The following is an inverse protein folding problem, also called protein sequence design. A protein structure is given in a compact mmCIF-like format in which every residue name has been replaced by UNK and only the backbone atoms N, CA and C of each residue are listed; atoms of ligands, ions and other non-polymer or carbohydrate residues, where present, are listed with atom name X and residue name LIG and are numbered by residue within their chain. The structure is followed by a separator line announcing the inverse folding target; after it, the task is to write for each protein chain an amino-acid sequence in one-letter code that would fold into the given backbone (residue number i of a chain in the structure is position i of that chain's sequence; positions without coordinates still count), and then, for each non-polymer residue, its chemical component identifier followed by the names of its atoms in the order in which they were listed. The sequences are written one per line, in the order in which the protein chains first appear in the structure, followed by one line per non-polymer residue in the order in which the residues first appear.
data_IF_060075121575
#
_entry.id   IF_060075121575
#
_cell.length_a   1.000
_cell.length_b   1.000
_cell.length_c   1.000
_cell.angle_alpha   90.00
_cell.angle_beta   90.00
_cell.angle_gamma   90.00
#
_symmetry.space_group_name_H-M   'P 1'
#
loop_
_entity.id
_entity.type
_entity.pdbx_description
1 polymer ?
#
# COMPACT_ATOMS: atom_id res chain seq x y z
N UNK A 1 12.54 6.96 26.93
CA UNK A 1 11.48 7.78 26.47
C UNK A 1 10.92 6.25 26.51
N UNK A 2 9.86 5.26 27.35
CA UNK A 2 9.17 4.06 26.77
C UNK A 2 8.22 4.56 25.98
N UNK A 3 7.53 4.23 25.07
CA UNK A 3 6.23 4.10 23.80
C UNK A 3 5.86 2.89 23.87
N UNK A 4 4.55 3.15 24.10
CA UNK A 4 3.95 2.21 24.72
C UNK A 4 2.27 2.30 23.23
N UNK A 5 1.76 1.40 22.99
CA UNK A 5 0.87 1.27 21.60
C UNK A 5 -0.14 2.07 22.61
N UNK A 6 -0.94 2.41 21.64
CA UNK A 6 -1.67 3.74 21.59
C UNK A 6 -3.19 2.41 22.21
N UNK A 7 -4.13 3.09 23.40
CA UNK A 7 -5.57 2.91 23.85
C UNK A 7 -6.19 3.28 22.97
N UNK A 8 -6.98 2.59 22.16
CA UNK A 8 -8.40 3.00 21.58
C UNK A 8 -9.54 2.20 22.04
N UNK A 9 -10.39 2.91 21.65
CA UNK A 9 -11.98 2.60 21.73
C UNK A 9 -12.74 2.91 20.57
N UNK A 10 -14.17 2.40 20.89
CA UNK A 10 -14.95 3.17 19.71
C UNK A 10 -15.61 4.30 19.42
N UNK A 11 -15.15 5.05 20.45
CA UNK A 11 -14.84 7.16 20.16
C UNK A 11 -14.60 6.95 19.35
N UNK A 12 -12.88 6.41 19.82
CA UNK A 12 -11.81 6.86 18.94
C UNK A 12 -12.21 7.12 17.52
N UNK A 13 -11.71 8.90 17.37
CA UNK A 13 -12.25 9.14 16.00
C UNK A 13 -11.03 8.21 14.78
N UNK A 14 -11.34 8.40 13.64
CA UNK A 14 -10.96 7.52 12.46
C UNK A 14 -9.65 8.58 12.46
N UNK A 15 -8.44 8.10 11.56
CA UNK A 15 -7.40 9.23 12.35
C UNK A 15 -6.00 8.13 11.28
N UNK A 16 -5.11 9.03 10.73
CA UNK A 16 -4.23 8.01 9.77
C UNK A 16 -3.49 7.34 9.98
N UNK A 17 -3.92 5.75 9.66
CA UNK A 17 -3.72 4.50 9.73
C UNK A 17 -2.03 3.95 10.37
N UNK A 18 -1.46 4.87 11.25
CA UNK A 18 -0.24 5.07 11.54
C UNK A 18 0.29 4.49 12.80
N UNK A 19 -0.39 5.04 14.10
CA UNK A 19 -0.21 4.49 15.40
C UNK A 19 0.19 3.25 15.62
N UNK A 20 0.95 3.05 16.94
CA UNK A 20 1.34 1.28 16.84
C UNK A 20 0.39 1.00 18.01
N UNK A 21 -0.45 -0.27 17.55
CA UNK A 21 -1.12 -1.37 18.30
C UNK A 21 -0.60 -2.50 18.68
N UNK A 22 -1.01 -2.97 19.66
CA UNK A 22 -1.56 -4.25 19.98
C UNK A 22 -2.50 -4.73 19.20
N UNK A 23 -2.26 -6.10 18.06
CA UNK A 23 -2.99 -6.71 17.44
C UNK A 23 -3.28 -8.32 17.60
N UNK A 24 -3.76 -8.82 18.04
CA UNK A 24 -3.94 -10.59 17.78
C UNK A 24 -2.88 -11.08 18.59
N UNK A 25 -2.22 -10.34 19.63
CA UNK A 25 -0.83 -11.16 20.26
C UNK A 25 0.27 -10.55 19.90
N UNK A 26 0.51 -9.59 18.77
CA UNK A 26 1.52 -8.55 18.22
C UNK A 26 1.47 -7.47 18.53
N UNK A 27 2.24 -6.48 17.62
CA UNK A 27 2.63 -5.32 17.61
C UNK A 27 2.61 -5.04 16.32
N UNK A 28 2.17 -4.06 15.82
CA UNK A 28 2.08 -3.85 14.30
C UNK A 28 1.97 -1.84 14.43
N UNK A 29 2.78 -0.92 13.26
CA UNK A 29 2.97 0.19 13.62
C UNK A 29 3.73 0.92 12.79
N UNK A 30 4.03 2.18 12.41
CA UNK A 30 4.55 2.94 11.37
C UNK A 30 5.64 3.50 12.39
N UNK A 31 6.92 3.72 11.60
CA UNK A 31 8.25 3.81 12.40
C UNK A 31 7.89 5.82 13.16
N UNK A 32 6.97 6.21 11.83
CA UNK A 32 6.38 7.76 11.97
C UNK A 32 5.92 7.96 13.23
N UNK A 33 5.40 7.23 13.82
CA UNK A 33 4.81 6.78 15.18
C UNK A 33 5.46 6.59 16.61
N UNK A 34 6.90 5.42 16.78
CA UNK A 34 7.33 5.33 17.85
C UNK A 34 8.70 5.78 17.88
N UNK A 35 9.47 5.53 16.22
CA UNK A 35 11.22 5.72 16.14
C UNK A 35 11.06 7.51 15.97
N UNK A 36 12.11 7.74 17.14
CA UNK A 36 13.07 9.62 16.83
C UNK A 36 13.05 9.50 15.40
N UNK A 37 12.48 11.06 14.51
CA UNK A 37 13.02 11.23 13.83
C UNK A 37 14.62 12.28 13.93
N UNK A 38 15.24 11.72 12.47
CA UNK A 38 16.61 12.67 12.09
C UNK A 38 16.25 14.33 11.46
N UNK A 39 16.70 15.00 11.74
CA UNK A 39 16.26 16.02 10.97
C UNK A 39 17.38 17.07 9.93
N UNK A 40 18.05 15.95 9.56
CA UNK A 40 19.83 16.57 8.80
C UNK A 40 20.06 15.26 7.65
N UNK A 41 20.30 15.69 6.42
CA UNK A 41 20.74 14.55 5.28
C UNK A 41 19.71 14.46 4.39
N UNK A 42 20.91 13.75 3.33
CA UNK A 42 20.53 13.64 1.97
C UNK A 42 20.04 11.95 1.97
N UNK A 43 20.82 10.96 2.25
CA UNK A 43 20.45 9.59 2.24
C UNK A 43 20.86 9.14 3.25
N UNK A 44 20.88 7.96 3.65
CA UNK A 44 21.23 7.23 4.67
C UNK A 44 21.28 5.52 4.97
N UNK A 45 22.12 4.98 5.30
CA UNK A 45 21.86 3.35 4.84
C UNK A 45 20.87 3.43 6.56
N UNK A 46 19.90 2.73 6.37
CA UNK A 46 18.86 2.47 7.70
C UNK A 46 19.22 0.90 8.07
N UNK A 47 19.88 0.71 9.01
CA UNK A 47 19.69 -0.33 9.62
C UNK A 47 18.85 -1.25 10.74
N UNK A 48 18.14 -2.34 10.67
CA UNK A 48 17.28 -2.96 11.51
C UNK A 48 17.83 -3.83 11.92
N UNK A 49 17.98 -4.10 13.14
CA UNK A 49 18.01 -5.87 13.70
C UNK A 49 17.38 -5.62 15.05
N UNK A 50 16.61 -7.10 15.18
CA UNK A 50 15.71 -7.46 16.34
C UNK A 50 16.24 -8.00 16.99
N UNK A 51 16.52 -7.78 18.30
CA UNK A 51 16.67 -8.82 19.89
C UNK A 51 15.65 -9.59 19.79
N UNK A 52 15.23 -10.72 19.71
CA UNK A 52 14.27 -11.56 19.74
C UNK A 52 14.67 -12.48 21.16
N UNK A 53 15.51 -12.46 21.98
CA UNK A 53 15.96 -13.72 22.70
C UNK A 53 15.40 -13.58 23.71
N UNK A 54 14.50 -12.56 24.26
CA UNK A 54 13.37 -12.54 25.06
C UNK A 54 11.90 -13.20 24.64
N UNK A 55 11.69 -13.37 23.31
CA UNK A 55 10.63 -13.08 22.72
C UNK A 55 10.27 -14.82 23.24
N UNK A 56 8.38 -14.99 23.07
CA UNK A 56 8.32 -16.33 22.72
C UNK A 56 8.41 -17.13 21.80
N UNK A 57 8.92 -18.15 21.67
CA UNK A 57 9.00 -19.04 20.40
C UNK A 57 8.01 -18.70 19.30
N UNK A 58 8.88 -18.88 18.16
CA UNK A 58 7.54 -18.52 17.08
C UNK A 58 7.95 -17.12 16.91
N UNK A 59 8.01 -16.17 17.54
CA UNK A 59 8.08 -14.85 17.09
C UNK A 59 8.95 -14.70 16.47
N UNK A 60 8.09 -13.68 14.81
CA UNK A 60 8.38 -13.20 13.47
C UNK A 60 8.65 -11.76 13.88
N UNK A 61 9.44 -11.02 12.94
CA UNK A 61 9.97 -9.32 12.74
C UNK A 61 9.62 -9.04 11.33
N UNK A 62 9.05 -8.22 11.36
CA UNK A 62 8.84 -7.46 9.61
C UNK A 62 8.91 -6.06 10.00
N UNK A 63 10.08 -5.47 8.98
CA UNK A 63 10.08 -4.39 8.19
C UNK A 63 9.71 -4.50 6.59
N UNK A 64 9.33 -3.03 6.82
CA UNK A 64 8.50 -3.17 5.14
C UNK A 64 10.04 -3.52 3.96
N UNK A 65 11.44 -3.49 4.65
CA UNK A 65 12.15 -4.32 3.65
C UNK A 65 13.05 -5.18 4.04
N UNK A 66 12.28 -5.71 4.69
CA UNK A 66 12.60 -7.42 5.29
C UNK A 66 12.32 -7.80 6.18
N UNK A 67 12.70 -8.93 6.32
CA UNK A 67 12.11 -10.29 7.53
C UNK A 67 13.15 -9.99 8.45
N UNK A 68 13.52 -9.80 9.78
CA UNK A 68 14.52 -10.38 10.68
C UNK A 68 14.23 -11.96 11.07
N UNK A 69 15.18 -12.38 12.06
CA UNK A 69 16.11 -11.24 13.43
C UNK A 69 17.14 -11.02 12.49
N UNK A 70 17.57 -11.24 11.30
CA UNK A 70 19.16 -10.93 11.03
C UNK A 70 18.67 -9.72 10.89
N UNK A 71 20.04 -8.55 10.73
CA UNK A 71 20.20 -7.51 10.38
C UNK A 71 20.02 -6.71 9.00
N UNK A 72 19.05 -6.18 8.35
CA UNK A 72 18.75 -5.57 7.39
C UNK A 72 18.69 -4.13 7.34
N UNK A 73 19.42 -3.52 5.88
CA UNK A 73 20.06 -2.80 5.71
C UNK A 73 19.16 -2.09 4.39
N UNK A 74 19.11 -0.63 4.17
CA UNK A 74 18.47 -0.25 3.37
C UNK A 74 19.13 1.21 3.04
N UNK A 75 19.47 1.88 1.84
CA UNK A 75 19.93 2.82 1.45
C UNK A 75 18.57 3.90 1.36
N UNK A 76 18.12 4.81 1.59
CA UNK A 76 17.00 5.80 1.85
C UNK A 76 17.01 7.14 2.10
N UNK A 77 16.62 8.25 2.34
CA UNK A 77 16.18 9.45 2.71
C UNK A 77 15.69 9.37 4.13
N UNK A 78 15.83 10.54 4.83
CA UNK A 78 15.50 10.72 6.35
C UNK A 78 14.05 9.95 6.25
N UNK A 79 13.44 10.12 5.79
CA UNK A 79 11.83 9.77 5.70
C UNK A 79 11.91 8.15 5.91
N UNK A 80 12.75 7.27 5.36
CA UNK A 80 12.58 6.33 5.36
C UNK A 80 11.79 5.16 6.64
N UNK A 81 12.40 5.34 7.68
CA UNK A 81 11.83 4.81 8.98
C UNK A 81 10.64 5.34 9.47
N UNK A 82 10.19 6.18 9.24
CA UNK A 82 9.00 7.42 8.79
C UNK A 82 7.79 6.51 8.21
N UNK A 83 7.76 6.61 7.45
CA UNK A 83 6.96 5.80 6.38
C UNK A 83 7.14 4.34 5.82
N UNK A 84 8.34 3.86 7.46
CA UNK A 84 8.16 1.85 7.31
C UNK A 84 7.04 1.55 8.20
N UNK A 85 6.75 0.48 7.74
CA UNK A 85 5.85 -0.50 8.84
C UNK A 85 6.68 -1.79 9.41
N UNK A 86 5.94 -2.08 10.40
CA UNK A 86 7.00 -2.74 11.68
C UNK A 86 5.68 -3.32 12.18
N UNK A 87 6.06 -4.85 12.41
CA UNK A 87 5.58 -5.79 12.88
C UNK A 87 5.75 -7.05 13.61
N UNK A 88 5.58 -7.31 14.85
CA UNK A 88 6.28 -8.27 15.54
C UNK A 88 5.56 -9.31 16.41
N UNK A 89 5.65 -10.54 16.42
CA UNK A 89 4.86 -11.44 17.25
C UNK A 89 4.38 -12.81 16.56
N UNK A 90 3.47 -13.40 16.49
CA UNK A 90 3.14 -14.72 16.27
C UNK A 90 2.47 -14.37 14.70
N UNK A 91 3.37 -13.73 13.67
CA UNK A 91 3.20 -13.37 12.17
C UNK A 91 3.02 -14.69 11.08
N UNK A 92 1.57 -14.84 10.69
CA UNK A 92 1.35 -15.16 9.61
C UNK A 92 1.86 -14.79 8.09
N UNK A 93 1.89 -15.04 7.02
CA UNK A 93 2.07 -14.75 5.67
C UNK A 93 1.63 -14.90 4.45
N UNK A 94 1.31 -14.87 3.45
CA UNK A 94 1.24 -15.47 2.01
C UNK A 94 2.30 -14.37 1.30
N UNK A 95 3.20 -15.07 0.63
CA UNK A 95 3.04 -16.41 0.68
C UNK A 95 3.87 -16.93 1.95
N UNK A 96 3.67 -18.34 2.40
CA UNK A 96 3.54 -18.83 3.63
C UNK A 96 5.39 -18.97 4.35
N UNK A 97 6.59 -18.76 3.40
CA UNK A 97 7.70 -18.43 3.32
C UNK A 97 8.03 -17.43 3.90
N UNK A 98 9.10 -17.19 5.22
CA UNK A 98 10.01 -15.77 5.11
C UNK A 98 10.47 -15.53 4.16
N UNK A 99 10.30 -14.12 3.87
CA UNK A 99 10.95 -13.43 2.66
C UNK A 99 12.40 -12.79 3.43
N UNK A 100 13.62 -13.88 4.03
CA UNK A 100 14.22 -13.80 4.81
C UNK A 100 15.55 -12.50 4.13
N UNK A 101 15.42 -12.92 2.52
CA UNK A 101 15.68 -12.15 1.01
C UNK A 101 14.92 -11.63 0.11
N UNK A 102 14.13 -10.45 -0.20
CA UNK A 102 13.35 -10.17 -1.14
C UNK A 102 14.10 -10.39 -1.95
N UNK A 103 13.39 -11.45 -3.01
CA UNK A 103 13.91 -11.09 -4.15
C UNK A 103 12.93 -9.72 -5.09
N UNK A 104 13.49 -9.15 -6.05
CA UNK A 104 13.45 -8.09 -6.88
C UNK A 104 11.71 -8.70 -7.41
N UNK A 105 10.96 -8.18 -7.65
CA UNK A 105 9.43 -8.42 -8.08
C UNK A 105 8.38 -9.29 -7.20
N UNK A 106 9.08 -9.33 -5.85
CA UNK A 106 8.39 -10.35 -4.65
C UNK A 106 7.42 -9.42 -3.85
N UNK A 107 6.28 -10.29 -3.51
CA UNK A 107 5.32 -9.43 -2.89
C UNK A 107 4.67 -9.96 -1.68
N UNK A 108 4.83 -9.91 -0.22
CA UNK A 108 3.69 -10.75 0.47
C UNK A 108 3.19 -10.26 1.23
N UNK A 109 2.07 -10.77 1.88
CA UNK A 109 1.09 -10.50 2.74
C UNK A 109 0.91 -10.93 4.52
N UNK A 110 1.15 -10.10 5.40
CA UNK A 110 1.13 -10.63 6.72
C UNK A 110 0.09 -9.89 7.73
N UNK A 111 -0.06 -10.70 8.41
CA UNK A 111 -1.62 -10.74 9.76
C UNK A 111 -1.01 -11.25 10.69
N UNK A 112 -1.93 -10.85 11.95
CA UNK A 112 -1.82 -12.06 13.07
C UNK A 112 -3.26 -12.60 13.15
N UNK A 113 -2.98 -14.12 13.85
CA UNK A 113 -4.58 -14.78 14.33
C UNK A 113 -5.37 -14.87 12.86
N UNK A 114 -6.64 -14.85 12.81
CA UNK A 114 -7.55 -15.63 11.96
C UNK A 114 -7.80 -14.04 11.15
N UNK A 115 -8.19 -14.55 9.81
CA UNK A 115 -8.89 -13.63 9.17
C UNK A 115 -9.98 -13.63 9.15
N UNK A 116 -11.02 -12.59 8.45
CA UNK A 116 -12.64 -13.29 8.31
C UNK A 116 -12.34 -13.37 6.78
N UNK A 117 -13.43 -14.24 6.28
CA UNK A 117 -13.58 -14.97 5.35
C UNK A 117 -13.16 -14.53 3.73
N UNK A 118 -13.53 -12.97 3.82
CA UNK A 118 -13.28 -11.98 2.59
C UNK A 118 -11.94 -11.97 2.54
N UNK A 119 -11.04 -11.32 3.91
CA UNK A 119 -9.92 -11.38 3.75
C UNK A 119 -9.08 -12.87 3.12
N UNK A 120 -9.22 -13.86 4.47
CA UNK A 120 -8.74 -15.04 4.08
C UNK A 120 -9.01 -15.26 2.60
N UNK A 121 -9.53 -15.05 1.69
CA UNK A 121 -9.74 -15.66 0.24
C UNK A 121 -8.89 -14.74 -0.46
N UNK A 122 -8.51 -12.94 -0.43
CA UNK A 122 -8.26 -12.06 -0.86
C UNK A 122 -6.44 -12.25 -0.54
N UNK A 123 -5.98 -12.36 0.18
CA UNK A 123 -4.61 -12.73 1.02
C UNK A 123 -3.53 -12.58 -0.06
N UNK A 124 -3.63 -13.80 -1.04
CA UNK A 124 -3.06 -13.79 -2.09
C UNK A 124 -3.25 -12.91 -3.06
N UNK A 125 -3.97 -11.80 -3.49
CA UNK A 125 -4.42 -10.96 -4.59
C UNK A 125 -3.43 -10.03 -5.01
N UNK A 126 -2.68 -9.51 -3.56
CA UNK A 126 -1.39 -8.51 -3.76
C UNK A 126 -0.35 -8.96 -4.30
N UNK A 127 0.17 -10.45 -3.98
CA UNK A 127 0.66 -11.50 -4.91
C UNK A 127 0.92 -11.53 -6.36
N UNK A 128 -0.26 -12.30 -6.40
CA UNK A 128 -1.04 -11.88 -7.84
C UNK A 128 -0.69 -10.69 -9.07
N UNK A 129 -0.76 -9.43 -8.21
CA UNK A 129 -1.23 -8.40 -9.01
C UNK A 129 0.01 -7.17 -8.51
N UNK A 130 1.17 -7.39 -7.60
CA UNK A 130 2.25 -6.93 -7.23
C UNK A 130 3.05 -7.07 -8.70
N UNK A 131 3.60 -8.17 -9.32
CA UNK A 131 4.01 -8.37 -10.38
C UNK A 131 4.31 -7.80 -12.06
N UNK A 132 2.50 -8.28 -12.23
CA UNK A 132 2.69 -7.40 -13.41
C UNK A 132 2.33 -5.77 -13.10
N UNK A 133 2.12 -5.18 -11.78
CA UNK A 133 1.93 -3.88 -11.82
C UNK A 133 3.32 -3.33 -11.76
N UNK A 134 4.01 -4.03 -11.13
CA UNK A 134 5.65 -3.31 -11.11
C UNK A 134 6.32 -3.20 -12.48
N UNK A 135 5.56 -4.37 -13.25
CA UNK A 135 6.46 -4.46 -14.63
C UNK A 135 5.83 -3.34 -15.54
N UNK A 136 4.18 -2.75 -15.29
CA UNK A 136 3.46 -1.96 -16.27
C UNK A 136 4.18 -0.41 -15.81
N UNK A 137 4.44 -0.36 -14.46
CA UNK A 137 5.25 0.73 -14.15
C UNK A 137 6.28 1.05 -14.40
N UNK A 138 7.28 -0.03 -14.59
CA UNK A 138 8.76 -0.39 -14.92
C UNK A 138 9.44 -0.13 -13.13
N UNK A 139 8.81 -0.57 -12.33
CA UNK A 139 8.96 -0.62 -11.14
C UNK A 139 10.25 -1.55 -10.01
N UNK A 140 10.29 -2.96 -11.01
CA UNK A 140 10.88 -3.95 -10.03
C UNK A 140 11.82 -3.71 -9.45
N UNK A 141 12.30 -2.75 -9.16
CA UNK A 141 13.86 -3.09 -8.13
C UNK A 141 14.00 -3.30 -6.64
N UNK A 142 12.32 -3.88 -6.18
CA UNK A 142 12.45 -4.36 -4.90
C UNK A 142 11.23 -5.40 -4.45
N UNK A 143 11.19 -5.48 -3.44
CA UNK A 143 9.68 -6.43 -3.10
C UNK A 143 8.90 -5.32 -2.44
N UNK A 144 7.51 -5.81 -2.35
CA UNK A 144 6.31 -5.36 -1.46
C UNK A 144 5.69 -6.21 -0.38
N UNK A 145 5.53 -5.36 0.91
CA UNK A 145 4.68 -5.71 1.57
C UNK A 145 3.38 -5.09 1.87
N UNK A 146 2.14 -6.04 2.50
CA UNK A 146 1.21 -5.84 2.87
C UNK A 146 0.92 -6.17 4.39
N UNK A 147 0.51 -5.27 4.87
CA UNK A 147 0.19 -5.33 6.25
C UNK A 147 -1.01 -5.74 6.88
N UNK A 148 -1.55 -6.38 7.58
CA UNK A 148 -3.19 -6.09 7.95
C UNK A 148 -3.65 -6.40 9.29
N UNK A 149 -4.23 -5.79 9.98
CA UNK A 149 -4.70 -5.33 11.63
C UNK A 149 -5.87 -5.03 11.37
N UNK A 150 -6.07 -5.48 12.88
CA UNK A 150 -7.98 -5.00 13.18
C UNK A 150 -7.93 -3.52 13.66
N UNK A 151 -9.16 -2.95 13.31
CA UNK A 151 -9.31 -1.89 14.20
C UNK A 151 -10.98 -1.81 14.97
N UNK A 152 -11.00 -0.68 15.37
CA UNK A 152 -12.21 -0.60 15.88
C UNK A 152 -13.90 -0.48 15.03
N UNK A 153 -13.41 0.25 14.17
CA UNK A 153 -14.42 1.06 13.29
C UNK A 153 -14.04 1.02 12.05
N UNK A 154 -14.80 0.64 10.65
CA UNK A 154 -14.65 0.78 9.07
C UNK A 154 -13.41 0.25 9.01
N UNK A 155 -13.21 0.22 7.87
CA UNK A 155 -11.73 -0.47 6.91
C UNK A 155 -11.20 0.25 6.25
N UNK A 156 -10.14 0.23 5.61
CA UNK A 156 -9.37 1.11 4.33
C UNK A 156 -8.05 0.44 4.68
N UNK A 157 -7.47 1.22 3.69
CA UNK A 157 -5.65 1.31 4.22
C UNK A 157 -4.64 2.62 4.31
N UNK A 158 -3.58 2.66 3.83
CA UNK A 158 -2.69 3.61 4.04
C UNK A 158 -1.43 2.90 3.26
N UNK A 159 -1.15 3.73 2.37
CA UNK A 159 0.52 3.50 1.39
C UNK A 159 1.59 4.12 2.29
N UNK A 160 2.37 3.41 2.35
CA UNK A 160 4.26 4.00 2.75
C UNK A 160 5.10 3.20 1.76
N UNK A 161 6.02 3.45 2.15
CA UNK A 161 7.18 3.19 1.09
C UNK A 161 6.99 1.75 1.11
N UNK A 162 6.83 1.29 -0.66
CA UNK A 162 7.15 -0.37 -1.00
C UNK A 162 5.95 -1.20 0.24
N UNK A 163 5.01 -0.77 0.28
CA UNK A 163 4.21 -1.24 1.19
C UNK A 163 2.90 -0.43 1.60
N UNK A 164 1.81 -1.19 2.16
CA UNK A 164 0.95 -0.32 2.66
C UNK A 164 0.21 -1.19 4.09
N UNK A 165 -0.83 -0.76 5.06
CA UNK A 165 -1.41 -1.15 5.95
C UNK A 165 -2.61 -1.53 5.16
N UNK A 166 -3.52 -2.34 5.57
CA UNK A 166 -4.82 -2.71 5.54
C UNK A 166 -5.50 -2.49 7.47
N UNK A 167 -6.70 -2.11 7.55
CA UNK A 167 -7.01 -1.58 8.95
C UNK A 167 -8.41 -2.16 7.86
N UNK A 168 -9.50 -3.31 9.01
CA UNK A 168 -10.31 -4.03 9.23
C UNK A 168 -11.39 -4.18 10.97
N UNK A 169 -12.29 -3.50 10.55
CA UNK A 169 -13.50 -4.37 11.69
C UNK A 169 -14.49 -4.91 11.13
N UNK A 170 -15.41 -5.92 12.00
CA UNK A 170 -16.34 -6.69 11.88
C UNK A 170 -17.41 -5.80 10.22
N UNK A 171 -17.24 -4.60 10.46
CA UNK A 171 -17.69 -4.23 8.76
C UNK A 171 -17.69 -4.15 7.84
N UNK A 172 -16.48 -5.13 7.09
CA UNK A 172 -15.71 -5.94 6.30
C UNK A 172 -16.47 -6.94 5.90
N UNK A 173 -17.09 -7.42 7.03
CA UNK A 173 -17.92 -8.95 6.49
C UNK A 173 -19.01 -8.73 5.72
N UNK A 174 -19.51 -7.38 5.48
CA UNK A 174 -20.98 -6.71 4.96
C UNK A 174 -20.37 -6.18 3.45
N UNK A 175 -19.20 -6.16 3.62
CA UNK A 175 -18.41 -5.33 2.30
C UNK A 175 -18.48 -6.58 0.81
N UNK A 176 -18.65 -5.67 -0.52
CA UNK A 176 -18.85 -6.16 -1.60
C UNK A 176 -17.20 -6.85 -1.54
N UNK A 177 -17.01 -7.95 -2.34
CA UNK A 177 -15.48 -8.92 -2.81
C UNK A 177 -14.75 -7.51 -3.36
N UNK A 178 -15.59 -7.26 -4.41
CA UNK A 178 -15.09 -6.50 -5.48
C UNK A 178 -14.34 -4.87 -4.67
N UNK A 179 -15.19 -4.39 -3.47
CA UNK A 179 -14.69 -3.46 -3.06
C UNK A 179 -13.36 -3.51 -2.38
N UNK A 180 -13.37 -4.88 -1.65
CA UNK A 180 -12.23 -4.78 -1.13
C UNK A 180 -11.07 -5.17 -1.36
N UNK A 181 -11.42 -5.90 -3.02
CA UNK A 181 -9.99 -6.12 -4.04
C UNK A 181 -9.86 -4.76 -4.93
N UNK A 182 -10.51 -3.78 -4.77
CA UNK A 182 -10.12 -2.50 -5.49
C UNK A 182 -9.48 -1.63 -4.47
N UNK A 183 -9.58 -1.79 -3.29
CA UNK A 183 -9.31 -1.18 -2.09
C UNK A 183 -7.85 -1.56 -2.05
N UNK A 184 -7.42 -2.97 -2.28
CA UNK A 184 -6.17 -3.66 -2.05
C UNK A 184 -5.27 -3.12 -3.24
N UNK A 185 -6.12 -2.94 -4.34
CA UNK A 185 -5.63 -2.43 -5.91
C UNK A 185 -5.12 -0.96 -5.62
N UNK A 186 -5.97 -0.18 -4.84
CA UNK A 186 -5.89 1.30 -5.30
C UNK A 186 -4.30 1.43 -3.92
N UNK A 187 -4.95 1.11 -2.96
CA UNK A 187 -3.39 1.07 -1.91
C UNK A 187 -1.86 0.96 -2.56
N UNK A 188 -2.38 -0.10 -3.33
CA UNK A 188 -0.61 -0.86 -4.34
C UNK A 188 -0.51 0.24 -5.33
N UNK A 189 -1.49 0.96 -6.27
CA UNK A 189 -1.25 2.07 -7.08
C UNK A 189 -0.16 3.37 -6.53
N UNK A 190 -0.96 3.31 -5.40
CA UNK A 190 -0.24 4.89 -4.38
C UNK A 190 1.42 4.71 -4.61
N UNK A 191 1.88 3.40 -4.11
CA UNK A 191 3.57 2.75 -4.34
C UNK A 191 3.71 3.26 -5.36
N UNK A 192 3.45 3.06 -7.21
CA UNK A 192 4.05 3.77 -8.19
C UNK A 192 3.80 5.64 -8.90
N UNK A 193 2.99 5.83 -8.06
CA UNK A 193 2.13 7.61 -8.67
C UNK A 193 2.93 8.45 -8.12
N UNK A 194 3.83 8.60 -7.14
CA UNK A 194 4.06 9.37 -6.65
C UNK A 194 4.15 10.89 -7.31
N UNK A 195 3.68 11.98 -7.13
CA UNK A 195 4.50 13.20 -7.74
C UNK A 195 4.40 14.30 -6.59
N UNK A 196 5.13 15.11 -7.41
CA UNK A 196 5.75 16.37 -6.11
C UNK A 196 4.53 17.17 -5.63
N UNK A 197 3.96 17.79 -4.61
CA UNK A 197 3.42 18.31 -3.99
C UNK A 197 3.37 19.85 -5.08
N UNK A 198 2.50 20.38 -5.30
CA UNK A 198 2.62 21.72 -6.14
C UNK A 198 3.41 22.90 -5.09
N UNK A 199 3.96 24.27 -5.82
CA UNK A 199 4.81 24.79 -5.19
C UNK A 199 3.94 25.66 -4.44
N UNK A 200 2.89 25.17 -3.92
CA UNK A 200 2.28 26.39 -3.00
C UNK A 200 2.25 25.43 -1.82
N UNK A 201 2.86 24.25 -2.07
CA UNK A 201 3.13 23.22 -0.17
C UNK A 201 1.45 22.31 -0.53
N UNK A 202 0.40 22.32 -1.76
CA UNK A 202 -0.76 21.54 -1.62
C UNK A 202 -0.44 20.33 -2.10
N UNK A 203 -0.54 19.27 -1.09
CA UNK A 203 -1.18 17.90 -1.91
C UNK A 203 -1.26 17.83 -3.23
N UNK A 204 -1.07 17.10 -4.32
CA UNK A 204 -2.04 16.54 -5.41
C UNK A 204 -3.22 15.49 -5.51
N UNK A 205 -3.57 15.38 -4.32
CA UNK A 205 -4.59 14.80 -3.91
C UNK A 205 -5.23 14.26 -4.97
N UNK A 206 -6.09 15.27 -5.34
CA UNK A 206 -7.20 14.69 -6.76
C UNK A 206 -6.27 13.87 -7.94
N UNK A 207 -4.85 14.25 -7.93
CA UNK A 207 -4.23 13.65 -9.10
C UNK A 207 -3.75 11.92 -8.58
N UNK A 208 -3.35 12.14 -6.89
CA UNK A 208 -2.85 10.80 -6.45
C UNK A 208 -4.04 10.05 -6.20
N UNK A 209 -5.36 10.32 -5.72
CA UNK A 209 -6.48 9.57 -5.38
C UNK A 209 -7.29 9.06 -6.52
N UNK A 210 -7.39 10.11 -7.59
CA UNK A 210 -7.34 9.50 -9.42
C UNK A 210 -7.21 8.47 -9.93
N UNK A 211 -5.90 8.99 -9.83
CA UNK A 211 -4.93 7.64 -10.64
C UNK A 211 -4.80 6.66 -10.04
N UNK A 212 -4.68 6.83 -8.55
CA UNK A 212 -5.15 5.27 -7.87
C UNK A 212 -6.67 4.86 -8.40
N UNK A 213 -7.78 5.34 -8.20
CA UNK A 213 -8.89 4.43 -8.77
C UNK A 213 -9.17 4.59 -9.88
N UNK A 214 -8.41 5.32 -11.10
CA UNK A 214 -8.41 4.57 -12.46
C UNK A 214 -7.63 3.26 -12.28
N UNK A 215 -6.35 3.21 -12.36
CA UNK A 215 -5.37 1.96 -12.47
C UNK A 215 -5.87 0.92 -11.28
N UNK A 216 -6.51 1.28 -10.23
CA UNK A 216 -7.27 0.08 -9.30
C UNK A 216 -8.27 -0.71 -10.29
N UNK A 217 -9.18 -0.19 -10.80
CA UNK A 217 -10.40 -0.58 -11.95
C UNK A 217 -9.84 -1.35 -12.75
N UNK A 218 -9.02 -1.04 -13.83
CA UNK A 218 -8.37 -1.10 -15.52
C UNK A 218 -7.26 -2.08 -15.30
N UNK A 219 -6.52 -1.92 -14.31
CA UNK A 219 -5.12 -3.02 -14.31
C UNK A 219 -5.32 -4.29 -13.78
N UNK A 220 -6.33 -4.24 -13.03
CA UNK A 220 -6.33 -5.77 -12.55
C UNK A 220 -7.10 -6.72 -13.72
N UNK A 221 -7.80 -5.91 -14.36
CA UNK A 221 -8.55 -6.76 -15.54
C UNK A 221 -7.15 -6.94 -16.43
N UNK A 222 -6.65 -5.89 -16.57
CA UNK A 222 -5.83 -5.78 -18.00
C UNK A 222 -4.75 -7.40 -17.85
N UNK A 223 -4.34 -7.22 -16.50
CA UNK A 223 -3.71 -8.11 -15.90
C UNK A 223 -4.78 -9.90 -16.36
N UNK A 224 -5.90 -10.09 -16.43
CA UNK A 224 -6.26 -11.03 -16.76
C UNK A 224 -6.80 -11.17 -14.69
N UNK A 225 -6.82 -10.65 -14.15
CA UNK A 225 -7.08 -10.97 -12.39
C UNK A 225 -8.50 -11.00 -12.16
N UNK A 226 -9.28 -10.33 -12.97
CA UNK A 226 -10.91 -10.07 -12.88
C UNK A 226 -11.40 -9.65 -14.17
N UNK A 227 -12.94 -10.58 -14.22
CA UNK A 227 -13.43 -10.83 -15.64
C UNK A 227 -14.15 -8.96 -16.24
N UNK A 228 -14.11 -8.79 -16.84
CA UNK A 228 -14.48 -7.36 -17.72
C UNK A 228 -15.74 -7.01 -16.90
N UNK A 229 -16.52 -7.54 -16.26
CA UNK A 229 -17.87 -7.01 -15.01
C UNK A 229 -17.46 -5.93 -13.97
N UNK A 230 -16.24 -6.91 -13.86
CA UNK A 230 -15.52 -5.56 -12.61
C UNK A 230 -15.76 -4.21 -12.85
N UNK A 231 -14.78 -4.12 -14.32
CA UNK A 231 -14.86 -2.41 -14.92
C UNK A 231 -16.20 -1.99 -14.80
N UNK A 232 -16.72 -2.81 -15.63
CA UNK A 232 -18.24 -2.37 -15.89
C UNK A 232 -19.08 -1.49 -14.53
N UNK A 233 -18.85 -2.31 -13.23
CA UNK A 233 -19.58 -2.37 -12.08
C UNK A 233 -18.81 -0.99 -11.13
N UNK A 234 -17.13 -1.13 -11.44
CA UNK A 234 -16.55 0.34 -10.92
C UNK A 234 -16.42 1.23 -11.35
N UNK A 235 -16.90 1.49 -12.75
CA UNK A 235 -17.17 2.71 -13.57
C UNK A 235 -18.58 3.53 -13.43
N UNK A 236 -19.76 2.57 -13.24
CA UNK A 236 -20.90 2.82 -12.70
C UNK A 236 -21.10 2.83 -11.10
N UNK A 237 -20.04 2.85 -10.26
CA UNK A 237 -20.23 2.93 -8.93
C UNK A 237 -20.06 4.58 -8.99
N UNK A 238 -21.59 5.10 -7.99
CA UNK A 238 -21.64 6.32 -7.80
C UNK A 238 -20.50 6.83 -6.85
N UNK A 239 -19.71 6.36 -5.84
CA UNK A 239 -18.75 6.92 -4.70
C UNK A 239 -17.54 6.81 -5.74
N UNK A 240 -17.35 6.81 -6.97
CA UNK A 240 -15.86 6.51 -8.11
C UNK A 240 -16.29 7.86 -8.89
N UNK A 241 -17.70 8.46 -9.66
CA UNK A 241 -17.58 8.83 -10.52
C UNK A 241 -16.99 9.98 -10.61
N UNK A 242 -17.04 10.52 -9.19
CA UNK A 242 -16.41 12.34 -9.16
C UNK A 242 -14.69 11.86 -9.89
N UNK A 243 -13.87 10.79 -9.50
CA UNK A 243 -12.56 11.18 -9.85
C UNK A 243 -12.44 10.38 -11.34
N UNK A 244 -13.70 9.92 -12.34
CA UNK A 244 -13.21 9.00 -13.40
C UNK A 244 -13.46 10.66 -14.11
N UNK A 245 -14.84 11.29 -14.47
CA UNK A 245 -14.76 12.32 -14.90
C UNK A 245 -13.33 13.43 -15.07
N UNK A 246 -12.89 13.41 -14.25
CA UNK A 246 -11.61 14.30 -14.38
C UNK A 246 -9.99 13.38 -15.10
N UNK A 247 -10.33 12.52 -14.71
CA UNK A 247 -9.27 11.47 -15.40
C UNK A 247 -9.77 11.06 -17.30
N UNK A 248 -10.60 11.17 -16.83
CA UNK A 248 -11.27 10.94 -18.58
C UNK A 248 -11.38 12.01 -19.45
N UNK A 249 -11.30 12.88 -19.22
CA UNK A 249 -11.19 14.37 -19.14
C UNK A 249 -9.83 14.94 -19.89
N UNK A 250 -8.92 14.06 -19.05
CA UNK A 250 -7.44 14.51 -18.76
C UNK A 250 -7.22 13.43 -20.24
N UNK A 251 -7.17 12.16 -20.11
CA UNK A 251 -6.98 11.94 -20.83
C UNK A 251 -7.15 11.88 -22.25
N UNK A 252 -8.57 12.27 -22.36
CA UNK A 252 -9.24 13.18 -24.04
C UNK A 252 -8.44 14.23 -24.26
N UNK A 253 -7.70 14.97 -23.19
CA UNK A 253 -7.48 16.24 -23.23
C UNK A 253 -5.18 16.01 -23.58
N UNK A 254 -5.17 15.16 -22.78
CA UNK A 254 -3.55 14.67 -23.38
C UNK A 254 -3.61 13.82 -24.58
N UNK A 255 -4.54 13.73 -24.98
CA UNK A 255 -4.62 12.31 -26.34
C UNK A 255 -4.61 13.69 -27.73
N UNK A 256 -5.42 14.88 -27.48
CA UNK A 256 -5.64 16.21 -28.24
C UNK A 256 -4.89 16.55 -28.69
N UNK A 257 -4.14 17.29 -27.38
CA UNK A 257 -2.59 17.76 -26.84
C UNK A 257 -1.33 16.61 -28.10
N UNK A 258 -1.22 15.42 -27.36
CA UNK A 258 -0.23 14.95 -28.33
C UNK A 258 -0.67 14.66 -30.09
N UNK A 259 -1.94 14.77 -30.23
CA UNK A 259 -2.04 14.38 -31.65
C UNK A 259 -1.75 16.09 -32.20
N UNK A 260 -1.76 17.50 -32.15
CA UNK A 260 -1.87 17.96 -32.29
C UNK A 260 -0.45 18.92 -31.63
N UNK A 261 0.07 18.54 -31.34
CA UNK A 261 1.69 19.23 -31.73
C UNK A 261 1.83 19.98 -30.33
N UNK A 262 1.13 20.14 -29.66
CA UNK A 262 0.95 21.37 -28.59
C UNK A 262 1.95 21.07 -27.26
N UNK A 263 2.18 19.57 -26.76
CA UNK A 263 3.29 19.35 -25.83
C UNK A 263 4.78 18.41 -25.97
N UNK A 264 5.89 18.63 -25.64
CA UNK A 264 6.81 17.86 -26.15
C UNK A 264 6.76 16.36 -24.93
N UNK A 265 6.79 15.39 -25.65
CA UNK A 265 7.09 14.25 -25.33
C UNK A 265 7.56 13.75 -23.86
N UNK A 266 8.93 14.63 -23.37
CA UNK A 266 9.27 14.95 -22.19
C UNK A 266 8.81 15.23 -21.62
N UNK A 267 7.90 16.07 -21.15
CA UNK A 267 7.33 16.45 -20.30
C UNK A 267 6.24 15.83 -19.35
N UNK A 268 5.45 14.52 -20.25
CA UNK A 268 4.82 13.71 -20.11
C UNK A 268 4.96 12.53 -18.62
N UNK A 269 4.61 12.26 -17.45
CA UNK A 269 5.11 11.33 -16.87
C UNK A 269 4.33 10.01 -16.82
N UNK A 270 5.70 9.07 -17.75
CA UNK A 270 5.01 7.72 -18.01
C UNK A 270 3.69 7.49 -18.96
N UNK A 271 3.79 6.36 -19.54
CA UNK A 271 2.82 6.05 -20.70
C UNK A 271 1.00 6.11 -20.25
N UNK A 272 0.26 7.13 -20.14
CA UNK A 272 -0.91 6.79 -20.51
C UNK A 272 -1.82 6.68 -21.99
N UNK A 273 -0.78 5.73 -22.44
CA UNK A 273 -1.14 4.76 -23.54
C UNK A 273 -2.47 4.11 -23.64
N UNK A 274 -3.46 4.41 -24.00
CA UNK A 274 -4.74 4.03 -24.43
C UNK A 274 -5.12 2.51 -23.73
N UNK A 275 -5.92 2.44 -22.62
CA UNK A 275 -6.58 1.22 -22.41
C UNK A 275 -7.76 0.82 -23.14
N UNK A 276 -8.28 1.27 -24.09
CA UNK A 276 -9.64 1.07 -25.04
C UNK A 276 -8.86 0.46 -25.96
N UNK A 277 -8.81 -0.66 -26.45
CA UNK A 277 -8.48 -1.92 -27.57
C UNK A 277 -8.90 -2.88 -27.12
#
# INVERSE_FOLDING_TARGET
MEVLPRKVDIHTASGPRVDLRSDQGGLIGTGGWFLPQVDQGDFYIHTVEWDLSVAPAGTRAIWTFGEGPYRIEHLGTIDTFARSVFMVGNVQSSPTRPQLRPLPGTCATYWFGDLPPILQRLKSFNTDLYKPMAEFFQGMDGSYRIFIRTSLCGWGGSSFLVSYLLEYSDSILEAAYDDVMSLLAHEMVHSFTGLSTEDDGAENAWYFEGIANFYATFLPYRFGLVPPSYVTTRVNDPGIQIGYHMIVDLCISFQWMNNYGACPASQIPMPLVCLIG
#
